data_IF_459821305277
#
_entry.id   IF_459821305277
#
_cell.length_a   1.000
_cell.length_b   1.000
_cell.length_c   1.000
_cell.angle_alpha   90.00
_cell.angle_beta   90.00
_cell.angle_gamma   90.00
#
_symmetry.space_group_name_H-M   'P 1'
#
loop_
_entity.id
_entity.type
_entity.pdbx_description
1 polymer ?
#
# COMPACT_ATOMS: atom_id res chain seq x y z
N UNK A 1 38.44 -48.51 -1.90
CA UNK A 1 36.67 -49.09 -2.17
C UNK A 1 36.18 -48.36 -2.39
N UNK A 2 35.13 -48.78 -3.40
CA UNK A 2 34.19 -47.74 -4.37
C UNK A 2 32.97 -47.65 -3.32
N UNK A 3 32.70 -46.78 -2.35
CA UNK A 3 31.21 -47.34 -2.07
C UNK A 3 29.97 -47.67 -2.84
N UNK A 4 29.61 -48.52 -2.77
CA UNK A 4 28.33 -48.77 -3.45
C UNK A 4 27.14 -48.08 -3.75
N UNK A 5 26.40 -47.46 -4.69
CA UNK A 5 24.91 -46.28 -4.35
C UNK A 5 24.21 -47.20 -4.03
N UNK A 6 23.31 -46.95 -2.90
CA UNK A 6 22.33 -47.39 -2.56
C UNK A 6 20.99 -47.20 -3.18
N UNK A 7 20.51 -47.93 -4.44
CA UNK A 7 19.26 -47.86 -4.79
C UNK A 7 18.31 -47.18 -4.26
N UNK A 8 17.33 -46.12 -5.10
CA UNK A 8 16.25 -45.68 -3.77
C UNK A 8 15.39 -46.97 -4.03
N UNK A 9 14.73 -47.58 -2.68
CA UNK A 9 13.63 -49.12 -2.38
C UNK A 9 12.21 -47.68 -3.13
N UNK A 10 11.50 -48.07 -4.05
CA UNK A 10 10.58 -47.49 -4.54
C UNK A 10 9.57 -47.90 -3.09
N UNK A 11 9.30 -47.22 -2.45
CA UNK A 11 7.84 -47.65 -1.27
C UNK A 11 6.97 -48.54 -1.96
N UNK A 12 6.68 -49.69 -1.20
CA UNK A 12 5.38 -50.53 -2.18
C UNK A 12 4.04 -49.88 -1.45
N UNK A 13 3.11 -49.56 -1.90
CA UNK A 13 2.32 -48.88 -1.63
C UNK A 13 0.96 -49.80 -0.96
N UNK A 14 1.20 -51.42 -1.52
CA UNK A 14 0.11 -52.04 -1.04
C UNK A 14 0.61 -52.35 0.22
N UNK A 15 1.82 -52.76 0.80
CA UNK A 15 1.94 -53.12 1.75
C UNK A 15 1.51 -52.67 3.58
N UNK A 16 -0.22 -53.04 3.86
CA UNK A 16 -0.84 -52.67 5.07
C UNK A 16 0.27 -52.74 6.02
N UNK A 17 0.47 -51.95 6.26
CA UNK A 17 1.79 -51.27 7.87
C UNK A 17 0.47 -51.16 9.07
N UNK A 18 1.21 -52.29 9.90
CA UNK A 18 0.15 -52.75 11.24
C UNK A 18 -0.02 -51.56 11.59
N UNK A 19 -1.17 -50.68 12.36
CA UNK A 19 -1.14 -49.68 12.64
C UNK A 19 -1.40 -50.32 14.31
N UNK A 20 -0.34 -50.37 15.54
CA UNK A 20 -0.25 -50.90 16.40
C UNK A 20 -0.83 -49.83 17.68
N UNK A 21 -1.80 -50.00 18.35
CA UNK A 21 -2.21 -49.10 19.82
C UNK A 21 -0.83 -49.33 20.01
N UNK A 22 -0.76 -47.83 21.36
CA UNK A 22 0.47 -47.10 21.44
C UNK A 22 0.26 -47.95 22.99
N UNK A 23 -0.74 -48.54 23.41
CA UNK A 23 -0.77 -48.70 24.40
C UNK A 23 -0.12 -50.35 24.92
N UNK A 24 0.18 -51.30 23.43
CA UNK A 24 0.75 -52.73 23.36
C UNK A 24 2.41 -52.87 23.03
N UNK A 25 2.47 -51.70 22.35
CA UNK A 25 4.26 -51.27 22.27
C UNK A 25 5.12 -51.37 23.48
N UNK A 26 5.73 -52.16 23.66
CA UNK A 26 6.70 -52.62 24.33
C UNK A 26 7.63 -51.64 24.26
N UNK A 27 8.04 -50.44 24.99
CA UNK A 27 8.91 -49.24 25.21
C UNK A 27 10.35 -49.59 25.16
N UNK A 28 10.54 -50.60 25.72
CA UNK A 28 12.03 -51.10 26.29
C UNK A 28 12.39 -52.10 24.50
N UNK A 29 12.51 -51.71 23.71
CA UNK A 29 12.42 -52.31 21.94
C UNK A 29 12.49 -51.19 21.07
N UNK A 30 12.27 -50.22 21.49
CA UNK A 30 12.37 -48.33 20.59
C UNK A 30 13.85 -48.34 20.85
N UNK A 31 14.96 -48.95 19.71
CA UNK A 31 16.31 -47.86 19.44
C UNK A 31 16.31 -46.42 19.52
N UNK A 32 16.54 -45.43 20.66
CA UNK A 32 16.30 -44.34 20.05
C UNK A 32 17.49 -44.20 19.43
N UNK A 33 17.18 -43.19 17.94
CA UNK A 33 17.60 -42.99 17.18
C UNK A 33 18.57 -41.85 17.86
N UNK A 34 19.60 -41.59 18.11
CA UNK A 34 20.55 -40.13 18.21
C UNK A 34 20.93 -39.76 17.09
N UNK A 35 20.65 -38.70 16.47
CA UNK A 35 21.14 -38.16 15.90
C UNK A 35 22.97 -37.26 15.94
N UNK A 36 23.66 -37.56 15.28
CA UNK A 36 25.12 -36.79 16.16
C UNK A 36 25.02 -35.04 15.69
N UNK A 37 25.32 -34.85 16.76
CA UNK A 37 25.50 -32.97 17.00
C UNK A 37 25.86 -32.54 16.20
N UNK A 38 24.74 -31.95 15.28
CA UNK A 38 25.78 -30.83 14.71
C UNK A 38 25.58 -29.35 15.28
N UNK A 39 26.72 -29.21 15.15
CA UNK A 39 27.39 -27.94 15.98
C UNK A 39 26.83 -26.74 14.80
N UNK A 40 25.53 -26.25 15.23
CA UNK A 40 25.32 -25.19 14.29
C UNK A 40 25.34 -23.96 15.69
N UNK A 41 26.08 -23.07 15.88
CA UNK A 41 26.36 -21.95 16.91
C UNK A 41 25.05 -20.98 17.37
N UNK A 42 24.22 -21.21 17.80
CA UNK A 42 23.22 -20.78 18.23
C UNK A 42 22.97 -21.30 19.37
N UNK A 43 23.27 -22.12 19.93
CA UNK A 43 22.88 -22.96 21.35
C UNK A 43 23.09 -22.09 22.61
N UNK A 44 23.93 -21.44 22.77
CA UNK A 44 23.71 -20.52 24.23
C UNK A 44 22.90 -20.18 24.55
N UNK A 45 21.85 -18.89 23.42
CA UNK A 45 21.07 -18.70 24.48
C UNK A 45 19.30 -19.14 24.13
N UNK A 46 19.43 -20.29 23.21
CA UNK A 46 18.11 -21.33 23.07
C UNK A 46 18.12 -22.45 24.34
N UNK A 47 19.29 -22.86 25.04
CA UNK A 47 19.59 -23.41 25.96
C UNK A 47 18.51 -23.16 27.27
N UNK A 48 18.11 -22.19 26.98
CA UNK A 48 17.26 -21.54 28.25
C UNK A 48 15.75 -22.14 28.51
N UNK A 49 15.87 -22.54 27.02
CA UNK A 49 14.25 -23.14 26.93
C UNK A 49 14.05 -24.05 27.51
N UNK A 50 14.37 -23.96 28.67
CA UNK A 50 13.52 -25.35 29.60
C UNK A 50 12.31 -25.74 29.89
N UNK A 51 11.93 -24.81 29.70
CA UNK A 51 10.26 -24.57 29.85
C UNK A 51 9.62 -25.63 28.56
N UNK A 52 10.15 -25.78 27.71
CA UNK A 52 9.62 -26.24 26.56
C UNK A 52 9.91 -27.84 26.60
N UNK A 53 11.08 -28.06 27.02
CA UNK A 53 11.85 -29.34 27.12
C UNK A 53 11.48 -29.84 28.57
N UNK A 54 10.68 -29.22 29.59
CA UNK A 54 9.38 -30.10 30.96
C UNK A 54 8.22 -30.00 30.52
N UNK A 55 7.45 -29.64 29.07
CA UNK A 55 6.21 -29.55 28.92
C UNK A 55 6.38 -30.52 27.15
N UNK A 56 7.55 -31.12 26.83
CA UNK A 56 7.98 -32.00 26.19
C UNK A 56 8.22 -33.79 27.06
N UNK A 57 8.82 -33.35 27.77
CA UNK A 57 9.11 -34.29 29.01
C UNK A 57 8.39 -35.12 30.21
N UNK A 58 6.99 -34.25 30.29
CA UNK A 58 5.67 -34.30 30.99
C UNK A 58 5.20 -34.92 30.00
N UNK A 59 5.11 -35.99 28.85
CA UNK A 59 4.26 -36.70 28.46
C UNK A 59 3.28 -37.11 28.48
N UNK A 60 2.21 -36.74 27.88
CA UNK A 60 0.93 -36.88 27.67
C UNK A 60 -0.21 -35.96 28.46
N UNK A 61 0.27 -34.82 28.76
CA UNK A 61 -0.67 -33.39 29.02
C UNK A 61 -1.68 -33.49 27.42
N UNK A 62 -3.27 -33.38 28.17
CA UNK A 62 -3.83 -32.78 26.57
C UNK A 62 -3.44 -31.55 26.63
N UNK A 63 -2.99 -31.68 25.76
CA UNK A 63 -2.69 -29.76 24.81
C UNK A 63 -3.84 -29.57 24.98
N UNK A 64 -4.25 -28.46 25.87
CA UNK A 64 -5.33 -27.38 25.74
C UNK A 64 -5.94 -26.95 24.39
N UNK A 65 -6.51 -27.47 23.70
CA UNK A 65 -6.97 -26.78 22.13
C UNK A 65 -7.86 -25.75 22.78
N UNK A 66 -7.84 -24.59 22.61
CA UNK A 66 -9.09 -23.53 22.99
C UNK A 66 -9.90 -23.57 21.51
N UNK A 67 -11.36 -23.64 22.52
CA UNK A 67 -12.44 -24.26 21.80
C UNK A 67 -12.89 -22.79 22.05
N UNK A 68 -12.95 -22.18 20.47
CA UNK A 68 -14.50 -21.30 19.66
C UNK A 68 -15.79 -21.22 20.20
N UNK A 69 -15.96 -20.68 21.30
CA UNK A 69 -17.69 -20.62 21.89
C UNK A 69 -18.68 -19.84 21.48
N UNK A 70 -17.91 -18.57 20.94
CA UNK A 70 -18.86 -17.65 20.40
C UNK A 70 -18.14 -17.22 19.09
N UNK A 71 -18.45 -17.04 17.76
CA UNK A 71 -18.01 -15.70 16.93
C UNK A 71 -18.73 -15.40 16.92
N UNK A 72 -18.32 -13.64 16.76
CA UNK A 72 -18.97 -12.67 16.55
C UNK A 72 -18.20 -11.97 15.89
N UNK A 73 -18.59 -11.42 14.65
CA UNK A 73 -18.33 -11.01 13.43
C UNK A 73 -18.84 -9.53 12.90
N UNK A 74 -18.59 -8.92 13.66
CA UNK A 74 -18.98 -7.29 13.65
C UNK A 74 -18.09 -6.45 12.34
N UNK A 75 -17.17 -7.02 11.66
CA UNK A 75 -16.39 -6.55 10.45
C UNK A 75 -17.44 -6.88 9.80
N UNK A 76 -18.13 -8.13 9.51
CA UNK A 76 -19.16 -8.18 8.44
C UNK A 76 -20.07 -6.67 8.56
N UNK A 77 -20.65 -6.27 9.49
CA UNK A 77 -21.09 -5.19 9.25
C UNK A 77 -20.68 -4.29 8.87
N UNK A 78 -19.39 -3.78 9.57
CA UNK A 78 -18.85 -2.90 9.45
C UNK A 78 -18.01 -2.88 8.06
N UNK A 79 -17.56 -3.54 7.31
CA UNK A 79 -16.41 -3.02 6.34
C UNK A 79 -17.71 -4.09 5.08
N UNK A 80 -17.95 -3.16 4.08
CA UNK A 80 -18.33 -3.74 3.04
C UNK A 80 -17.21 -4.71 2.38
N UNK A 81 -17.33 -5.75 1.62
CA UNK A 81 -16.59 -6.55 0.90
C UNK A 81 -16.54 -5.89 -0.66
N UNK A 82 -15.26 -5.12 -1.13
CA UNK A 82 -15.55 -4.49 -2.26
C UNK A 82 -14.90 -5.33 -3.63
N UNK A 83 -14.76 -6.62 -3.36
CA UNK A 83 -14.73 -8.04 -4.16
C UNK A 83 -14.03 -7.82 -5.20
N UNK A 84 -12.61 -7.48 -4.78
CA UNK A 84 -11.93 -7.00 -5.97
C UNK A 84 -11.24 -8.34 -6.71
N UNK A 85 -11.72 -8.70 -7.44
CA UNK A 85 -10.90 -9.87 -8.07
C UNK A 85 -9.34 -9.95 -7.68
N UNK A 86 -8.82 -8.93 -8.09
CA UNK A 86 -7.41 -8.87 -8.26
C UNK A 86 -6.41 -9.70 -7.08
N UNK A 87 -5.04 -9.64 -6.88
CA UNK A 87 -3.95 -9.89 -5.99
C UNK A 87 -3.86 -8.52 -5.67
N UNK A 88 -4.65 -7.84 -4.25
CA UNK A 88 -3.89 -6.70 -3.71
C UNK A 88 -2.32 -6.28 -3.39
N UNK A 89 -1.43 -5.46 -4.21
CA UNK A 89 -0.55 -5.41 -4.32
C UNK A 89 -0.43 -3.96 -3.39
N UNK A 90 -0.87 -3.88 -1.98
CA UNK A 90 -0.34 -2.50 -1.12
C UNK A 90 0.92 -3.25 -0.58
N UNK A 91 1.52 -1.71 -0.74
CA UNK A 91 3.18 -1.47 0.21
C UNK A 91 2.82 -0.24 1.55
N UNK A 92 1.81 0.08 1.67
CA UNK A 92 2.07 1.56 2.44
C UNK A 92 1.80 0.77 3.86
N UNK A 93 2.77 1.48 4.97
CA UNK A 93 2.72 1.30 6.10
C UNK A 93 1.31 1.66 6.70
N UNK A 94 0.89 0.83 7.98
CA UNK A 94 -0.44 1.33 8.52
C UNK A 94 -0.10 2.55 9.19
N UNK A 95 0.16 4.01 9.41
CA UNK A 95 0.03 5.16 9.20
C UNK A 95 -0.68 4.73 11.54
N UNK A 96 0.69 5.03 12.57
CA UNK A 96 0.28 5.18 13.91
C UNK A 96 -0.88 6.17 14.41
N UNK A 97 -1.89 6.55 13.57
CA UNK A 97 -2.93 7.32 14.18
C UNK A 97 -3.69 7.06 15.54
N UNK A 98 -3.76 8.48 16.27
CA UNK A 98 -4.53 8.52 17.51
C UNK A 98 -5.75 8.41 17.30
N UNK A 99 -6.68 7.52 17.91
CA UNK A 99 -7.93 6.99 17.98
C UNK A 99 -8.79 7.63 19.30
N UNK A 100 -9.22 8.67 19.48
CA UNK A 100 -9.85 8.89 20.99
C UNK A 100 -11.15 7.47 21.54
N UNK A 101 -11.30 7.19 22.40
CA UNK A 101 -12.00 6.23 23.40
C UNK A 101 -12.97 7.20 24.09
N UNK A 102 -13.69 6.64 24.30
CA UNK A 102 -14.79 7.27 25.28
C UNK A 102 -14.32 7.76 26.76
N UNK A 103 -13.18 7.64 26.80
CA UNK A 103 -12.54 8.11 28.23
C UNK A 103 -12.16 9.22 27.72
N UNK A 104 -11.07 9.42 26.55
CA UNK A 104 -10.70 10.54 26.30
C UNK A 104 -12.05 11.80 25.90
N UNK A 105 -12.71 11.13 25.34
CA UNK A 105 -14.17 12.07 25.47
C UNK A 105 -14.47 12.81 26.67
N UNK A 106 -14.84 12.02 27.31
CA UNK A 106 -15.02 12.41 29.11
C UNK A 106 -13.79 12.98 29.82
N UNK A 107 -12.82 12.89 29.61
CA UNK A 107 -11.71 13.76 29.91
C UNK A 107 -11.62 15.20 29.11
N UNK A 108 -11.73 14.98 27.75
CA UNK A 108 -12.36 16.31 26.73
C UNK A 108 -13.27 17.33 27.44
N UNK A 109 -14.32 16.73 28.02
CA UNK A 109 -15.56 17.11 28.89
C UNK A 109 -15.66 17.55 29.70
N UNK A 110 -14.61 16.65 30.53
CA UNK A 110 -14.11 17.46 32.27
C UNK A 110 -13.52 18.27 32.10
N UNK A 111 -12.47 18.62 31.08
CA UNK A 111 -11.26 19.67 31.22
C UNK A 111 -11.75 20.72 30.47
N UNK A 112 -13.21 20.69 29.59
CA UNK A 112 -13.74 21.81 29.14
C UNK A 112 -13.00 22.23 27.64
N UNK A 113 -12.15 21.04 26.90
CA UNK A 113 -11.60 21.15 26.09
C UNK A 113 -12.26 20.93 24.28
N UNK A 114 -11.39 21.19 23.13
CA UNK A 114 -12.25 21.03 22.37
C UNK A 114 -10.84 19.50 22.06
N UNK A 115 -12.12 18.65 20.85
CA UNK A 115 -11.29 17.77 20.27
C UNK A 115 -9.94 17.83 19.92
N UNK A 116 -10.37 19.27 18.91
CA UNK A 116 -9.25 19.41 18.05
C UNK A 116 -7.23 20.20 19.12
N UNK A 117 -8.20 20.73 19.88
CA UNK A 117 -7.14 21.11 21.31
C UNK A 117 -6.40 19.75 21.77
N UNK A 118 -7.20 18.89 21.95
CA UNK A 118 -7.23 17.63 22.38
C UNK A 118 -5.68 16.95 21.63
N UNK A 119 -5.84 16.74 20.44
CA UNK A 119 -5.62 16.21 19.12
C UNK A 119 -3.82 16.76 19.00
N UNK A 120 -3.96 18.10 19.06
CA UNK A 120 -2.95 19.24 18.74
C UNK A 120 -1.53 18.49 20.19
N UNK A 121 -2.31 18.24 21.53
CA UNK A 121 -1.69 17.86 22.50
C UNK A 121 -1.11 16.49 22.63
N UNK A 122 -1.23 16.02 21.89
CA UNK A 122 -1.27 14.23 21.51
C UNK A 122 0.29 14.61 20.25
N UNK A 123 -0.62 14.88 19.42
CA UNK A 123 0.57 15.40 18.15
C UNK A 123 1.80 15.93 18.82
N UNK A 124 1.96 17.06 19.74
CA UNK A 124 3.23 17.28 20.51
C UNK A 124 3.90 16.31 21.06
N UNK A 125 3.32 15.20 21.58
CA UNK A 125 4.12 13.61 22.12
C UNK A 125 5.03 13.05 21.03
N UNK A 126 4.36 13.22 20.24
CA UNK A 126 4.89 12.28 18.58
C UNK A 126 6.83 13.37 18.53
N UNK A 127 6.38 14.38 18.11
CA UNK A 127 7.15 15.42 17.99
C UNK A 127 8.14 15.14 19.25
N UNK A 128 7.90 15.32 21.01
CA UNK A 128 8.76 14.98 21.47
C UNK A 128 9.63 13.73 21.46
N UNK A 129 9.17 12.29 21.00
CA UNK A 129 9.62 11.04 21.04
C UNK A 129 10.13 11.20 20.21
N UNK A 130 9.91 11.57 18.70
CA UNK A 130 11.29 11.78 17.75
C UNK A 130 12.43 12.73 17.83
N UNK A 131 12.23 13.53 18.54
CA UNK A 131 13.31 14.50 19.01
C UNK A 131 14.37 13.77 19.34
N UNK A 132 13.81 12.88 20.64
CA UNK A 132 14.67 12.07 21.35
C UNK A 132 15.15 11.02 20.79
N UNK A 133 14.89 10.67 19.95
CA UNK A 133 15.75 9.17 19.45
C UNK A 133 16.58 9.87 17.86
N UNK A 134 16.06 10.88 17.51
CA UNK A 134 17.37 11.90 16.99
C UNK A 134 18.35 12.23 16.83
N UNK A 135 17.98 12.76 18.40
CA UNK A 135 19.43 13.13 19.61
C UNK A 135 20.42 12.07 19.88
N UNK A 136 19.99 10.93 20.28
CA UNK A 136 20.72 9.81 20.58
C UNK A 136 21.23 9.16 19.51
N UNK A 137 20.83 9.01 18.16
CA UNK A 137 21.57 8.91 17.08
C UNK A 137 22.53 9.82 17.03
N UNK A 138 22.53 11.52 17.01
CA UNK A 138 22.96 12.74 16.49
C UNK A 138 24.77 12.39 17.17
N UNK A 139 24.12 11.65 19.03
CA UNK A 139 24.96 11.83 19.76
C UNK A 139 25.91 10.89 19.60
N UNK A 140 25.57 9.88 18.69
CA UNK A 140 26.50 8.32 18.44
C UNK A 140 27.33 8.74 17.03
N UNK A 141 26.91 9.78 16.44
CA UNK A 141 27.06 10.33 15.27
C UNK A 141 28.57 11.43 15.63
N UNK A 142 27.97 12.11 16.63
CA UNK A 142 29.12 13.43 16.88
C UNK A 142 30.39 12.69 17.63
N UNK A 143 30.31 11.83 18.55
CA UNK A 143 31.41 10.81 18.50
C UNK A 143 31.89 10.12 17.83
N UNK A 144 31.85 9.89 16.45
CA UNK A 144 32.06 9.69 14.93
C UNK A 144 32.82 10.80 14.49
N UNK A 145 32.51 11.97 14.15
CA UNK A 145 32.71 12.81 13.58
C UNK A 145 33.97 13.76 14.07
N UNK A 146 34.80 13.29 14.29
CA UNK A 146 36.52 13.93 14.86
C UNK A 146 37.13 13.33 13.51
N UNK A 147 36.46 14.11 12.08
CA UNK A 147 36.77 14.43 10.99
C UNK A 147 36.43 15.00 10.47
N UNK A 148 36.97 16.70 10.63
CA UNK A 148 36.73 17.36 10.07
C UNK A 148 37.65 17.47 8.47
N UNK A 149 36.70 17.47 7.27
CA UNK A 149 37.87 17.83 5.79
C UNK A 149 36.57 18.77 5.25
N UNK A 150 37.01 20.18 6.02
CA UNK A 150 36.77 21.59 5.44
C UNK A 150 37.52 21.71 4.55
N UNK A 151 36.77 21.98 2.95
CA UNK A 151 36.86 23.25 1.74
C UNK A 151 37.07 21.89 0.83
N UNK A 152 35.93 22.09 -0.30
CA UNK A 152 36.01 22.23 -1.70
C UNK A 152 35.18 23.51 -1.82
N UNK A 153 34.54 24.49 -2.05
CA UNK A 153 33.94 25.36 -2.50
C UNK A 153 32.50 25.37 -3.11
N UNK A 154 31.32 25.67 -2.57
CA UNK A 154 31.46 27.53 -2.02
C UNK A 154 30.17 28.22 -2.34
N UNK A 155 29.26 28.24 -1.32
CA UNK A 155 28.39 29.64 -0.92
C UNK A 155 28.09 28.90 0.25
N UNK A 156 27.39 30.27 0.86
CA UNK A 156 27.51 30.44 2.48
C UNK A 156 26.87 29.86 3.55
N UNK A 157 26.86 28.90 4.93
CA UNK A 157 25.83 28.36 5.58
C UNK A 157 24.98 29.55 6.24
N UNK A 158 23.42 29.09 6.86
CA UNK A 158 23.16 30.54 7.71
C UNK A 158 22.80 29.28 8.30
N UNK A 159 23.35 28.13 9.41
CA UNK A 159 22.85 27.78 11.03
C UNK A 159 23.22 28.87 11.63
N UNK A 160 21.95 29.58 12.53
CA UNK A 160 21.96 30.11 14.00
C UNK A 160 20.68 31.20 13.67
N UNK A 161 19.01 30.49 14.49
CA UNK A 161 18.15 31.03 14.75
C UNK A 161 17.50 31.66 13.83
N UNK A 162 16.87 31.06 13.24
CA UNK A 162 15.78 32.05 12.53
C UNK A 162 14.26 32.37 13.45
N UNK A 163 14.39 33.07 14.05
CA UNK A 163 13.08 33.98 14.41
C UNK A 163 13.74 35.14 14.12
N UNK A 164 12.17 35.49 13.30
CA UNK A 164 11.76 36.79 12.86
C UNK A 164 11.97 37.56 11.30
N UNK A 165 11.02 38.16 10.82
CA UNK A 165 10.98 38.90 9.88
C UNK A 165 11.50 38.12 8.17
N UNK A 166 10.57 37.94 7.27
CA UNK A 166 9.69 38.99 6.65
C UNK A 166 8.74 38.69 5.54
N UNK A 167 7.43 38.83 5.40
CA UNK A 167 6.50 38.40 4.77
C UNK A 167 6.61 38.85 3.25
N UNK A 168 7.08 37.91 2.39
CA UNK A 168 6.86 37.96 0.81
C UNK A 168 5.08 37.36 0.74
N UNK A 169 5.05 38.11 -0.62
CA UNK A 169 3.39 37.98 -1.03
C UNK A 169 3.79 36.68 -1.93
N UNK A 170 3.22 35.88 -1.52
CA UNK A 170 3.00 34.30 -2.15
C UNK A 170 1.58 34.26 -2.45
N UNK A 171 1.87 35.21 -4.16
CA UNK A 171 0.65 34.72 -5.02
C UNK A 171 -0.21 33.31 -4.45
N UNK A 172 -0.70 32.68 -3.74
CA UNK A 172 -2.12 31.57 -3.90
C UNK A 172 -2.11 31.06 -4.83
N UNK A 173 -1.48 30.40 -5.74
CA UNK A 173 -2.40 29.36 -6.84
C UNK A 173 -3.09 28.50 -5.65
N UNK A 174 -4.57 28.68 -6.09
CA UNK A 174 -5.25 27.57 -5.78
C UNK A 174 -5.05 26.81 -5.66
N UNK A 175 -4.07 25.56 -5.30
CA UNK A 175 -3.89 23.97 -4.93
C UNK A 175 -5.61 23.61 -5.48
N UNK A 176 -5.86 23.25 -6.13
CA UNK A 176 -7.45 21.64 -5.93
C UNK A 176 -6.76 20.84 -5.85
N UNK A 177 -7.54 20.46 -4.45
CA UNK A 177 -7.46 19.87 -3.01
C UNK A 177 -7.40 18.43 -3.64
N UNK A 178 -6.10 17.78 -3.72
CA UNK A 178 -5.83 16.60 -4.48
C UNK A 178 -6.01 15.84 -2.99
N UNK A 179 -7.52 14.46 -3.65
CA UNK A 179 -7.75 13.86 -2.90
C UNK A 179 -7.47 12.26 -2.90
N UNK A 180 -6.72 11.90 -2.65
CA UNK A 180 -5.70 10.83 -2.65
C UNK A 180 -6.63 9.78 -2.51
N UNK A 181 -6.75 8.34 -3.12
CA UNK A 181 -8.26 7.48 -3.21
C UNK A 181 -7.93 6.46 -2.16
N UNK A 182 -7.56 7.09 -0.98
CA UNK A 182 -7.26 6.46 0.39
C UNK A 182 -7.93 7.41 1.03
N UNK A 183 -8.05 8.82 1.05
CA UNK A 183 -8.71 9.66 1.82
C UNK A 183 -10.20 8.77 1.91
N UNK A 184 -10.79 8.54 3.14
CA UNK A 184 -12.13 7.93 2.86
C UNK A 184 -13.47 9.34 2.82
N UNK A 185 -13.59 9.18 1.40
CA UNK A 185 -15.11 9.59 1.02
C UNK A 185 -16.17 9.88 1.86
N UNK A 186 -16.37 10.22 2.65
CA UNK A 186 -17.43 10.40 3.11
C UNK A 186 -18.18 11.30 2.50
N UNK A 187 -18.31 10.93 1.35
CA UNK A 187 -19.27 11.53 0.52
C UNK A 187 -20.67 11.16 0.50
N UNK A 188 -20.99 11.69 1.77
CA UNK A 188 -22.60 12.02 2.18
C UNK A 188 -23.76 12.40 0.97
N UNK A 189 -24.10 11.65 0.42
CA UNK A 189 -25.22 12.27 -0.76
C UNK A 189 -25.57 13.31 0.11
N UNK A 190 -25.69 14.10 -0.53
CA UNK A 190 -26.81 15.61 -0.02
C UNK A 190 -28.16 15.08 0.77
N UNK A 191 -28.85 14.56 0.12
CA UNK A 191 -30.14 14.13 0.20
C UNK A 191 -30.69 12.75 1.02
N UNK A 192 -29.84 12.22 1.98
CA UNK A 192 -30.34 11.13 2.89
C UNK A 192 -30.18 12.33 4.32
N UNK A 193 -30.94 12.34 4.64
CA UNK A 193 -31.00 13.10 6.42
C UNK A 193 -30.40 11.90 7.15
N UNK A 194 -29.03 12.33 7.87
CA UNK A 194 -28.44 11.90 8.57
C UNK A 194 -29.60 11.15 9.86
N UNK A 195 -29.43 9.32 10.18
CA UNK A 195 -30.29 9.75 11.64
C UNK A 195 -29.38 9.62 12.61
N UNK A 196 -29.41 10.37 13.04
CA UNK A 196 -28.44 11.18 14.05
C UNK A 196 -28.89 10.58 15.20
N UNK A 197 -27.33 9.98 15.73
CA UNK A 197 -27.51 8.81 17.30
C UNK A 197 -28.00 10.04 17.98
N UNK A 198 -28.52 9.19 19.05
CA UNK A 198 -28.66 9.82 20.45
C UNK A 198 -27.62 10.84 20.96
N UNK A 199 -26.65 10.33 20.45
CA UNK A 199 -24.98 11.00 20.99
C UNK A 199 -24.83 12.72 20.07
N UNK A 200 -25.28 12.59 19.13
CA UNK A 200 -25.33 14.11 18.48
C UNK A 200 -26.43 15.00 18.69
N UNK A 201 -27.48 14.55 19.07
CA UNK A 201 -28.38 15.41 20.10
C UNK A 201 -27.76 16.01 21.03
N UNK A 202 -27.10 15.56 22.16
CA UNK A 202 -26.18 15.97 22.91
C UNK A 202 -25.24 17.31 22.35
N UNK A 203 -24.63 17.10 21.60
CA UNK A 203 -23.59 18.25 21.19
C UNK A 203 -23.96 19.22 20.29
N UNK A 204 -25.80 19.25 20.03
CA UNK A 204 -26.16 20.53 20.10
C UNK A 204 -26.78 21.78 20.61
N UNK A 205 -26.38 21.45 22.31
CA UNK A 205 -27.47 22.38 23.61
C UNK A 205 -26.11 22.28 24.14
N UNK A 206 -24.97 22.65 23.40
CA UNK A 206 -23.59 23.28 24.53
C UNK A 206 -23.48 25.43 23.56
N UNK A 207 -24.22 25.76 24.81
CA UNK A 207 -24.30 27.60 23.98
C UNK A 207 -22.96 27.69 23.87
N UNK A 208 -22.58 28.37 22.57
CA UNK A 208 -21.76 28.82 21.96
C UNK A 208 -21.46 30.56 22.72
N UNK A 209 -20.27 30.12 23.75
CA UNK A 209 -20.03 31.23 24.27
C UNK A 209 -18.83 31.49 23.47
N UNK A 210 -18.46 32.65 22.96
CA UNK A 210 -17.53 33.39 22.24
C UNK A 210 -16.06 33.10 23.28
N UNK A 211 -15.31 32.04 22.84
CA UNK A 211 -13.84 31.65 23.05
C UNK A 211 -12.63 31.90 21.96
N UNK A 212 -12.99 33.05 21.42
CA UNK A 212 -11.45 34.23 20.53
C UNK A 212 -10.26 34.47 21.53
N UNK A 213 -10.17 33.43 22.97
CA UNK A 213 -9.20 33.82 23.89
C UNK A 213 -8.48 32.32 23.09
N UNK A 214 -7.18 32.59 22.34
CA UNK A 214 -6.61 30.97 22.70
C UNK A 214 -5.77 31.52 24.00
N UNK A 215 -6.28 30.41 24.80
CA UNK A 215 -6.26 30.06 26.44
C UNK A 215 -5.08 28.93 26.01
N UNK A 216 -4.10 29.55 26.01
CA UNK A 216 -3.03 28.40 26.48
C UNK A 216 -3.23 27.60 27.59
N UNK A 217 -3.27 26.15 26.87
CA UNK A 217 -3.90 25.34 27.57
C UNK A 217 -2.77 25.24 29.29
N UNK A 218 -3.60 25.14 30.04
CA UNK A 218 -2.41 25.16 31.47
C UNK A 218 -1.77 24.03 31.53
N UNK A 219 -0.23 24.09 31.61
CA UNK A 219 0.75 22.75 31.96
C UNK A 219 0.05 21.53 31.95
N UNK A 220 -0.50 21.53 33.22
CA UNK A 220 -1.16 20.47 34.15
C UNK A 220 -2.16 19.64 33.08
N UNK A 221 -2.94 20.40 32.58
CA UNK A 221 -4.24 20.01 31.72
C UNK A 221 -3.02 19.12 30.48
N UNK A 222 -1.81 19.78 29.70
CA UNK A 222 -1.39 19.10 28.46
C UNK A 222 -0.79 17.63 29.46
N UNK A 223 -0.22 17.91 30.44
CA UNK A 223 0.10 16.88 31.17
C UNK A 223 -0.72 15.72 31.65
N UNK A 224 -1.70 15.68 31.56
CA UNK A 224 -2.90 14.76 32.22
C UNK A 224 -3.47 14.19 31.21
N UNK A 225 -3.61 14.78 29.46
CA UNK A 225 -3.40 14.31 28.54
C UNK A 225 -2.37 13.64 27.86
N UNK A 226 -1.10 14.18 28.15
CA UNK A 226 -0.13 13.21 27.89
C UNK A 226 0.04 12.11 28.72
N UNK A 227 -0.29 11.57 29.74
CA UNK A 227 -0.06 10.35 31.04
C UNK A 227 -1.39 9.93 30.17
N UNK A 228 -2.27 9.80 30.00
CA UNK A 228 -3.05 9.22 29.70
C UNK A 228 -3.27 8.40 27.63
N UNK A 229 -2.70 9.45 27.31
CA UNK A 229 -2.39 9.22 25.57
C UNK A 229 -0.77 8.28 25.59
N UNK A 230 -0.18 8.50 26.46
CA UNK A 230 1.08 7.53 26.63
C UNK A 230 1.03 6.19 26.57
N UNK A 231 -0.51 5.46 27.35
CA UNK A 231 -0.27 4.28 27.27
C UNK A 231 -1.17 3.62 26.24
N UNK A 232 -1.88 4.44 25.40
CA UNK A 232 -2.53 4.06 24.24
C UNK A 232 -1.61 3.98 22.95
N UNK A 233 -0.58 4.97 23.13
CA UNK A 233 0.01 4.49 21.46
C UNK A 233 1.56 3.67 21.93
N UNK A 234 2.47 2.79 20.83
CA UNK A 234 3.23 2.25 21.05
C UNK A 234 4.73 2.81 21.35
N UNK A 235 4.68 3.67 21.78
CA UNK A 235 6.01 4.51 21.90
C UNK A 235 7.09 3.69 22.29
N UNK A 236 8.36 3.51 21.72
CA UNK A 236 9.18 2.63 22.24
C UNK A 236 9.75 2.85 23.56
N UNK A 237 9.65 2.40 24.47
CA UNK A 237 10.26 2.51 25.44
C UNK A 237 11.61 2.06 25.84
N UNK A 238 13.01 2.25 25.82
CA UNK A 238 14.13 1.71 25.88
C UNK A 238 14.94 1.62 26.93
N UNK A 239 13.92 2.06 28.27
CA UNK A 239 13.93 2.01 29.37
C UNK A 239 13.92 0.61 29.81
N UNK A 240 14.99 0.00 30.61
CA UNK A 240 15.16 -1.41 31.32
C UNK A 240 14.64 -1.51 32.55
N UNK A 241 13.51 -0.50 33.15
CA UNK A 241 13.39 -0.26 34.42
C UNK A 241 11.82 -1.08 34.17
N UNK A 242 10.99 -1.61 33.72
CA UNK A 242 9.79 -2.64 33.07
C UNK A 242 9.93 -3.62 32.10
N UNK A 243 10.85 -4.57 32.66
CA UNK A 243 11.31 -5.91 31.36
C UNK A 243 9.94 -6.77 30.35
N UNK A 244 8.98 -6.66 31.26
CA UNK A 244 7.97 -7.12 31.06
C UNK A 244 6.84 -6.70 29.93
N UNK A 245 7.68 -5.80 29.38
CA UNK A 245 6.59 -5.29 28.40
C UNK A 245 7.55 -4.33 27.43
N UNK A 246 8.75 -4.45 27.23
CA UNK A 246 9.95 -4.19 26.16
C UNK A 246 9.27 -4.94 24.87
N UNK A 247 8.73 -4.80 23.82
CA UNK A 247 8.91 -5.52 22.20
C UNK A 247 9.54 -4.41 21.43
N UNK A 248 9.56 -5.24 20.05
CA UNK A 248 10.46 -4.77 19.03
C UNK A 248 11.94 -3.87 19.45
N UNK A 249 12.62 -4.23 20.24
CA UNK A 249 14.13 -3.54 20.29
C UNK A 249 14.67 -3.71 19.13
N UNK A 250 15.22 -2.71 18.62
CA UNK A 250 15.86 -2.67 17.45
C UNK A 250 17.71 -2.66 17.24
N UNK A 251 17.83 -3.97 16.79
CA UNK A 251 19.34 -4.42 16.69
C UNK A 251 19.83 -4.30 15.01
N UNK A 252 20.28 -2.91 15.19
CA UNK A 252 20.65 -2.52 14.23
C UNK A 252 22.29 -2.90 14.02
N UNK A 253 22.55 -3.67 13.05
CA UNK A 253 23.58 -3.63 12.60
C UNK A 253 24.75 -3.02 11.53
N UNK A 254 25.26 -2.44 12.26
CA UNK A 254 25.92 -1.42 11.27
C UNK A 254 27.23 -2.22 10.71
N UNK A 255 26.98 -2.00 9.35
CA UNK A 255 28.11 -3.00 8.21
C UNK A 255 29.32 -2.14 8.56
N UNK A 256 30.48 -2.84 7.63
CA UNK A 256 31.75 -2.01 7.60
C UNK A 256 31.89 -1.29 6.10
N UNK A 257 32.23 0.04 6.05
CA UNK A 257 32.02 0.50 4.70
C UNK A 257 32.67 0.06 3.63
N UNK A 258 32.06 0.41 2.55
CA UNK A 258 32.60 -0.39 1.26
C UNK A 258 33.93 0.21 0.87
N UNK A 259 34.12 -0.32 -0.22
CA UNK A 259 35.36 0.10 -0.99
C UNK A 259 35.03 1.66 -2.11
N UNK A 260 35.85 2.75 -1.99
CA UNK A 260 35.01 3.89 -2.67
C UNK A 260 35.25 3.56 -3.74
N UNK A 261 35.29 2.50 -4.59
CA UNK A 261 35.52 2.31 -6.06
C UNK A 261 34.04 1.92 -5.83
N UNK A 262 33.18 1.20 -5.05
CA UNK A 262 31.82 0.88 -5.20
C UNK A 262 31.38 1.47 -5.03
N UNK A 263 31.44 2.83 -3.88
CA UNK A 263 30.58 3.87 -3.87
C UNK A 263 29.86 4.85 -5.05
N UNK A 264 31.30 5.21 -5.78
CA UNK A 264 31.38 6.18 -6.93
C UNK A 264 30.01 5.16 -8.10
N UNK A 265 29.98 3.57 -8.20
CA UNK A 265 29.30 3.27 -8.88
C UNK A 265 27.89 2.97 -8.25
N UNK A 266 27.98 3.23 -7.03
CA UNK A 266 26.42 3.20 -6.31
C UNK A 266 25.93 4.78 -6.55
N UNK A 267 26.71 5.50 -6.26
CA UNK A 267 26.56 6.73 -6.93
C UNK A 267 25.39 7.15 -8.43
N UNK A 268 25.99 6.36 -9.23
CA UNK A 268 26.06 6.50 -10.64
C UNK A 268 24.70 5.96 -10.85
N UNK A 269 24.30 4.77 -9.98
CA UNK A 269 22.91 4.16 -9.87
C UNK A 269 22.14 5.05 -9.28
N UNK A 270 22.16 5.73 -7.95
CA UNK A 270 21.20 6.33 -7.89
C UNK A 270 21.07 7.32 -8.32
N UNK A 271 21.78 7.99 -9.37
CA UNK A 271 21.47 9.39 -10.02
C UNK A 271 20.39 8.86 -11.17
N UNK A 272 21.24 7.10 -11.91
CA UNK A 272 19.68 7.03 -12.50
C UNK A 272 18.77 6.58 -12.22
N UNK A 273 18.52 5.76 -10.89
CA UNK A 273 17.44 5.55 -9.84
C UNK A 273 16.67 6.60 -10.22
N UNK A 274 16.96 8.07 -9.85
CA UNK A 274 16.78 9.10 -9.52
C UNK A 274 16.12 9.96 -11.10
N UNK A 275 16.68 9.52 -12.11
CA UNK A 275 15.98 9.91 -13.18
C UNK A 275 14.95 9.56 -13.67
N UNK A 276 15.11 7.86 -13.66
CA UNK A 276 13.77 6.51 -14.22
C UNK A 276 12.52 7.39 -13.20
N UNK A 277 12.80 7.54 -11.55
CA UNK A 277 11.55 7.92 -11.00
C UNK A 277 11.27 9.29 -11.40
N UNK A 278 12.01 10.25 -11.84
CA UNK A 278 11.49 11.41 -12.25
C UNK A 278 10.64 11.61 -13.45
N UNK A 279 10.87 10.20 -14.03
CA UNK A 279 10.15 9.94 -15.66
C UNK A 279 8.91 9.76 -15.01
N UNK A 280 8.54 8.51 -14.25
CA UNK A 280 7.29 8.00 -13.85
C UNK A 280 6.29 8.38 -13.17
N UNK A 281 6.91 9.88 -12.33
CA UNK A 281 6.06 10.76 -11.97
C UNK A 281 5.33 11.74 -12.90
N UNK A 282 6.49 12.26 -13.96
CA UNK A 282 5.89 12.51 -14.89
C UNK A 282 4.92 11.49 -15.43
N UNK A 283 5.32 10.64 -16.07
CA UNK A 283 3.97 9.86 -16.16
C UNK A 283 2.32 9.50 -15.87
N UNK A 284 3.06 9.48 -14.23
CA UNK A 284 1.80 9.74 -13.60
C UNK A 284 0.72 10.66 -13.74
N UNK A 285 1.40 11.65 -13.88
CA UNK A 285 0.71 13.10 -13.78
C UNK A 285 -0.25 13.22 -14.85
N UNK A 286 0.44 12.78 -16.17
CA UNK A 286 0.11 12.94 -17.62
C UNK A 286 -0.72 11.87 -17.70
N UNK A 287 -1.33 10.77 -16.72
CA UNK A 287 -2.08 9.64 -16.79
C UNK A 287 -3.42 10.25 -15.79
N UNK A 288 -3.28 11.09 -14.50
CA UNK A 288 -4.14 11.89 -14.01
C UNK A 288 -4.49 13.04 -14.21
N UNK A 289 -3.85 14.20 -15.43
CA UNK A 289 -4.54 14.95 -16.21
C UNK A 289 -5.59 14.43 -17.44
N UNK A 290 -5.22 12.87 -17.95
CA UNK A 290 -5.87 12.31 -18.79
C UNK A 290 -7.25 12.17 -18.00
N UNK A 291 -7.79 11.32 -16.96
CA UNK A 291 -8.70 11.17 -16.61
C UNK A 291 -9.22 12.22 -15.82
N UNK A 292 -8.89 13.11 -15.67
CA UNK A 292 -9.27 14.33 -15.12
C UNK A 292 -10.23 15.01 -16.67
N UNK A 293 -9.69 15.27 -17.66
CA UNK A 293 -10.00 15.25 -19.04
C UNK A 293 -11.22 14.32 -19.09
N UNK A 294 -11.11 12.98 -19.06
CA UNK A 294 -12.09 12.14 -19.26
C UNK A 294 -13.19 12.30 -18.16
N UNK A 295 -13.18 12.82 -17.24
CA UNK A 295 -14.26 13.37 -16.07
C UNK A 295 -15.24 14.42 -16.73
N UNK A 296 -14.60 15.74 -17.38
CA UNK A 296 -15.32 16.58 -17.65
C UNK A 296 -15.58 16.35 -19.55
N UNK A 297 -15.28 15.62 -19.89
CA UNK A 297 -15.69 15.18 -21.49
C UNK A 297 -17.37 14.43 -20.50
N UNK A 298 -16.79 13.65 -19.62
CA UNK A 298 -17.96 12.53 -19.03
C UNK A 298 -19.54 13.84 -18.70
N UNK A 299 -19.29 14.70 -17.93
CA UNK A 299 -19.87 15.82 -17.19
C UNK A 299 -20.27 16.82 -18.45
N UNK A 300 -19.41 17.11 -19.40
CA UNK A 300 -20.13 17.64 -20.99
C UNK A 300 -21.27 17.29 -21.61
N UNK A 301 -20.81 15.60 -21.67
CA UNK A 301 -22.09 14.36 -22.42
C UNK A 301 -23.89 14.52 -21.34
N UNK A 302 -23.06 14.42 -20.25
CA UNK A 302 -24.29 13.98 -19.04
C UNK A 302 -24.59 15.24 -19.62
N UNK A 303 -24.75 16.38 -19.45
CA UNK A 303 -25.47 17.86 -19.34
C UNK A 303 -26.09 18.28 -20.85
N UNK A 304 -25.02 17.56 -21.77
CA UNK A 304 -25.82 17.75 -22.89
C UNK A 304 -26.51 16.70 -23.49
N UNK A 305 -26.50 14.94 -23.23
CA UNK A 305 -27.87 14.34 -22.82
C UNK A 305 -28.94 14.54 -22.16
N UNK A 306 -29.30 15.46 -21.25
CA UNK A 306 -29.98 15.49 -20.34
C UNK A 306 -30.81 17.49 -20.99
N UNK A 307 -29.94 18.28 -21.84
CA UNK A 307 -30.30 19.04 -22.91
C UNK A 307 -31.14 18.47 -23.88
N UNK A 308 -30.59 17.78 -24.61
CA UNK A 308 -31.38 17.14 -25.70
C UNK A 308 -32.54 15.97 -24.90
N UNK A 309 -32.26 15.61 -24.02
CA UNK A 309 -33.68 14.83 -23.54
C UNK A 309 -34.66 16.17 -23.03
N UNK A 310 -34.79 17.07 -22.62
CA UNK A 310 -35.37 18.60 -22.73
C UNK A 310 -35.88 18.85 -23.76
N UNK A 311 -35.62 18.73 -24.64
CA UNK A 311 -35.69 19.45 -25.91
C UNK A 311 -36.63 18.68 -26.51
N UNK A 312 -36.21 17.31 -26.40
CA UNK A 312 -37.22 16.14 -27.49
C UNK A 312 -38.44 15.75 -26.72
N UNK A 313 -38.32 16.16 -25.30
CA UNK A 313 -39.72 16.04 -24.70
C UNK A 313 -40.82 17.01 -25.08
N UNK A 314 -40.45 18.16 -25.24
CA UNK A 314 -41.77 19.39 -26.03
C UNK A 314 -41.78 18.62 -27.53
N UNK A 315 -41.65 17.65 -27.88
CA UNK A 315 -42.15 17.38 -29.44
C UNK A 315 -42.75 15.89 -28.93
N UNK A 316 -44.26 15.91 -29.40
CA UNK A 316 -44.74 14.97 -29.44
C UNK A 316 -44.21 13.25 -30.39
N UNK A 317 -44.44 12.29 -29.76
CA UNK A 317 -43.96 10.99 -30.30
C UNK A 317 -42.96 10.59 -31.15
N UNK A 318 -43.92 11.37 -32.12
CA UNK A 318 -43.58 11.07 -33.97
C UNK A 318 -42.52 12.29 -34.09
N UNK A 319 -42.52 13.28 -33.85
CA UNK A 319 -41.52 14.60 -33.83
C UNK A 319 -40.30 14.16 -32.79
N UNK A 320 -40.34 13.17 -31.81
CA UNK A 320 -39.15 12.71 -30.69
C UNK A 320 -38.21 11.64 -32.08
N UNK A 321 -38.80 11.12 -32.35
CA UNK A 321 -38.20 10.15 -33.27
C UNK A 321 -37.18 11.03 -34.59
N UNK A 322 -37.67 12.06 -35.22
CA UNK A 322 -36.99 12.73 -35.83
C UNK A 322 -36.21 13.81 -35.48
N UNK A 323 -36.32 14.54 -34.56
CA UNK A 323 -35.25 15.48 -33.84
C UNK A 323 -33.90 14.46 -33.11
N UNK A 324 -34.09 13.23 -32.55
CA UNK A 324 -33.27 12.42 -31.90
C UNK A 324 -32.49 12.16 -33.48
N UNK A 325 -33.02 11.52 -34.59
CA UNK A 325 -32.06 11.02 -35.31
C UNK A 325 -31.36 12.35 -36.06
N UNK A 326 -32.07 13.72 -36.26
CA UNK A 326 -31.18 14.72 -36.55
C UNK A 326 -29.80 15.49 -35.30
N UNK A 327 -30.15 15.34 -34.69
CA UNK A 327 -29.19 15.69 -33.08
C UNK A 327 -28.32 14.09 -33.35
N UNK A 328 -28.50 13.18 -33.58
CA UNK A 328 -27.50 11.90 -33.75
C UNK A 328 -26.66 12.06 -35.10
N UNK A 329 -26.96 12.99 -35.70
CA UNK A 329 -26.82 12.95 -37.30
C UNK A 329 -26.59 11.61 -38.11
N UNK A 330 -27.81 10.82 -37.56
CA UNK A 330 -27.94 9.10 -38.03
C UNK A 330 -28.87 9.47 -38.86
N UNK A 331 -28.61 9.11 -40.32
CA UNK A 331 -29.25 9.55 -41.51
C UNK A 331 -30.63 7.82 -41.45
N UNK A 332 -31.74 8.61 -41.52
CA UNK A 332 -32.83 7.53 -41.75
C UNK A 332 -31.97 6.62 -42.83
N UNK A 333 -31.70 5.44 -42.23
CA UNK A 333 -31.68 4.38 -42.83
C UNK A 333 -33.45 4.27 -44.03
N UNK A 334 -33.10 4.57 -45.21
CA UNK A 334 -33.82 3.93 -45.83
C UNK A 334 -34.10 2.09 -45.88
N UNK A 335 -34.65 1.09 -45.34
CA UNK A 335 -34.98 0.38 -45.47
C UNK A 335 -34.64 -0.01 -47.06
N UNK A 336 -33.44 -1.09 -47.14
CA UNK A 336 -32.95 -0.86 -48.32
C UNK A 336 -34.47 -1.89 -49.08
N UNK A 337 -35.19 -1.65 -49.98
CA UNK A 337 -36.03 -2.81 -50.48
C UNK A 337 -35.11 -3.62 -51.26
N UNK A 338 -35.34 -4.73 -50.92
CA UNK A 338 -34.50 -5.90 -51.77
C UNK A 338 -34.74 -6.05 -52.95
N UNK A 339 -35.14 -5.25 -53.72
CA UNK A 339 -34.69 -5.28 -55.15
C UNK A 339 -32.94 -4.89 -55.75
N UNK A 340 -32.54 -6.37 -55.98
CA UNK A 340 -31.11 -5.97 -55.98
C UNK A 340 -30.94 -5.37 -57.61
N UNK A 341 -30.54 -4.11 -57.50
CA UNK A 341 -29.75 -3.72 -59.04
C UNK A 341 -28.28 -4.33 -59.23
N UNK A 342 -28.35 -5.20 -59.76
CA UNK A 342 -27.25 -6.38 -60.52
C UNK A 342 -26.04 -5.40 -60.64
N UNK A 343 -26.08 -3.94 -60.82
CA UNK A 343 -24.96 -2.97 -61.47
C UNK A 343 -24.29 -2.36 -60.18
N UNK A 344 -24.49 -2.50 -59.01
CA UNK A 344 -23.55 -1.80 -57.68
C UNK A 344 -23.13 -2.64 -57.09
N UNK A 345 -23.15 -3.94 -57.25
CA UNK A 345 -22.53 -4.99 -56.11
C UNK A 345 -20.93 -5.18 -56.98
N UNK A 346 -20.37 -4.75 -57.98
CA UNK A 346 -18.91 -4.52 -58.11
C UNK A 346 -18.32 -3.15 -57.75
N UNK A 347 -18.83 -1.91 -57.76
CA UNK A 347 -18.12 -1.29 -57.43
C UNK A 347 -17.75 -0.77 -56.01
N UNK A 348 -18.16 -1.70 -54.93
CA UNK A 348 -17.21 -1.52 -54.13
C UNK A 348 -16.24 -2.62 -53.79
N UNK A 349 -16.57 -3.88 -54.52
CA UNK A 349 -15.48 -5.05 -54.81
C UNK A 349 -14.04 -4.78 -55.16
N UNK A 350 -14.08 -3.42 -55.95
CA UNK A 350 -13.11 -2.80 -56.71
C UNK A 350 -12.57 -1.69 -55.66
N UNK A 351 -12.91 -1.46 -54.89
CA UNK A 351 -12.57 -0.17 -53.80
C UNK A 351 -11.55 -0.84 -52.57
N UNK A 352 -12.37 -2.39 -52.35
CA UNK A 352 -11.63 -3.24 -51.44
C UNK A 352 -10.39 -3.92 -51.92
N UNK A 353 -10.38 -3.90 -53.84
CA UNK A 353 -9.07 -4.73 -54.28
C UNK A 353 -8.16 -3.99 -53.95
N UNK A 354 -8.00 -2.48 -54.04
CA UNK A 354 -7.07 -1.51 -53.49
C UNK A 354 -6.66 -1.34 -51.97
N UNK A 355 -8.26 -1.35 -51.28
CA UNK A 355 -7.66 -1.36 -50.29
C UNK A 355 -6.81 -2.56 -49.46
N UNK A 356 -7.40 -3.96 -50.10
CA UNK A 356 -6.51 -5.13 -49.77
C UNK A 356 -5.36 -5.01 -50.45
N UNK A 357 -4.92 -4.33 -51.36
CA UNK A 357 -3.44 -4.55 -52.14
C UNK A 357 -2.50 -3.21 -50.79
N UNK A 358 -2.98 -2.06 -50.50
CA UNK A 358 -2.43 -1.57 -49.72
C UNK A 358 -2.18 -2.09 -48.20
N UNK A 359 -3.01 -2.38 -48.07
CA UNK A 359 -3.11 -3.64 -46.71
C UNK A 359 -1.66 -4.52 -46.55
N UNK A 360 -1.61 -5.64 -47.94
CA UNK A 360 -0.96 -6.55 -48.54
C UNK A 360 0.71 -5.44 -48.38
N UNK A 361 0.67 -4.47 -48.98
CA UNK A 361 1.75 -3.15 -48.92
C UNK A 361 2.24 -3.39 -48.22
N UNK A 362 1.67 -2.92 -46.90
CA UNK A 362 1.54 -2.69 -45.59
C UNK A 362 2.33 -3.82 -44.64
N UNK A 363 1.47 -5.04 -44.74
CA UNK A 363 1.85 -6.33 -43.76
C UNK A 363 3.64 -6.50 -44.42
N UNK A 364 3.64 -6.39 -46.00
CA UNK A 364 4.82 -6.45 -46.08
C UNK A 364 6.41 -6.23 -45.70
N UNK A 365 6.27 -4.81 -45.76
CA UNK A 365 6.86 -3.15 -45.57
C UNK A 365 6.92 -3.70 -43.52
N UNK A 366 6.17 -3.93 -43.31
CA UNK A 366 6.15 -4.29 -41.69
C UNK A 366 6.81 -5.67 -41.52
N UNK A 367 6.92 -6.83 -42.48
CA UNK A 367 7.23 -7.67 -42.46
C UNK A 367 9.20 -7.99 -42.76
N UNK A 368 9.51 -7.06 -43.84
CA UNK A 368 10.55 -6.62 -43.92
C UNK A 368 11.38 -5.90 -42.73
N UNK A 369 10.53 -4.72 -42.20
CA UNK A 369 11.29 -4.16 -41.40
C UNK A 369 11.08 -5.03 -39.94
N UNK A 370 11.30 -5.79 -39.73
CA UNK A 370 11.16 -7.13 -38.66
C UNK A 370 12.66 -7.13 -38.56
N UNK A 371 13.61 -6.62 -37.72
CA UNK A 371 14.61 -7.06 -38.23
C UNK A 371 15.02 -8.73 -37.18
N UNK A 372 15.17 -9.32 -37.81
CA UNK A 372 15.26 -10.94 -37.51
C UNK A 372 16.17 -10.79 -36.28
N UNK A 373 17.59 -10.02 -36.29
CA UNK A 373 18.48 -9.89 -35.80
C UNK A 373 18.55 -9.38 -34.21
N UNK A 374 17.21 -8.46 -33.94
CA UNK A 374 16.75 -7.58 -33.23
C UNK A 374 15.65 -8.89 -32.18
N UNK A 375 14.45 -9.44 -33.07
CA UNK A 375 13.81 -10.56 -32.28
C UNK A 375 14.77 -12.02 -31.84
N UNK A 376 15.70 -11.83 -32.56
CA UNK A 376 16.92 -13.29 -31.73
C UNK A 376 17.56 -12.69 -30.49
N UNK A 377 17.91 -11.08 -30.71
CA UNK A 377 18.59 -10.32 -29.08
C UNK A 377 17.78 -10.46 -28.40
N UNK A 378 16.68 -9.87 -28.49
CA UNK A 378 15.01 -10.24 -27.38
C UNK A 378 14.96 -11.41 -26.73
N UNK A 379 14.86 -12.27 -27.89
CA UNK A 379 14.49 -14.08 -27.12
C UNK A 379 15.80 -14.22 -26.84
N UNK A 380 17.36 -14.28 -26.89
CA UNK A 380 18.67 -14.47 -26.02
C UNK A 380 18.10 -13.95 -24.60
N UNK A 381 17.92 -12.34 -24.47
CA UNK A 381 17.68 -11.45 -23.58
C UNK A 381 16.94 -12.32 -22.69
N UNK A 382 15.80 -12.71 -22.99
CA UNK A 382 14.82 -13.55 -22.35
C UNK A 382 14.97 -14.54 -21.89
N UNK A 383 16.20 -15.52 -22.65
CA UNK A 383 15.91 -16.80 -22.40
C UNK A 383 17.39 -16.64 -20.89
N UNK A 384 17.85 -15.77 -21.25
CA UNK A 384 18.71 -15.27 -19.96
C UNK A 384 18.24 -14.78 -19.12
N UNK A 385 17.43 -14.04 -18.95
CA UNK A 385 16.37 -13.68 -17.98
C UNK A 385 15.89 -14.79 -16.96
N UNK A 386 14.98 -15.67 -17.58
CA UNK A 386 14.33 -16.97 -17.41
C UNK A 386 15.67 -17.88 -16.61
N UNK A 387 16.66 -17.64 -16.71
CA UNK A 387 17.90 -18.72 -16.16
C UNK A 387 18.68 -18.03 -14.84
N UNK A 388 18.59 -16.66 -14.97
CA UNK A 388 19.11 -15.63 -14.03
C UNK A 388 17.38 -16.05 -12.70
N UNK A 389 16.51 -15.88 -13.36
CA UNK A 389 15.40 -16.20 -12.13
C UNK A 389 15.82 -17.61 -11.47
N UNK A 390 15.91 -18.51 -12.64
CA UNK A 390 15.87 -19.99 -12.08
C UNK A 390 16.84 -20.28 -11.53
N UNK A 391 18.36 -19.79 -10.92
CA UNK A 391 19.24 -19.50 -10.80
C UNK A 391 19.42 -19.13 -8.96
N UNK A 392 18.08 -17.80 -8.70
CA UNK A 392 18.24 -17.02 -7.75
C UNK A 392 17.11 -18.24 -6.41
N UNK A 393 15.83 -18.80 -7.79
CA UNK A 393 15.06 -19.84 -6.75
C UNK A 393 15.72 -21.00 -6.25
N UNK A 394 16.58 -21.29 -6.98
CA UNK A 394 17.30 -22.91 -6.67
C UNK A 394 18.94 -22.72 -6.43
N UNK A 395 19.48 -21.80 -5.73
CA UNK A 395 20.95 -21.53 -4.86
C UNK A 395 20.95 -23.58 -4.55
N UNK A 396 22.37 -24.15 -5.61
CA UNK A 396 22.81 -25.15 -5.06
C UNK A 396 23.44 -25.02 -3.59
#
# INVERSE_FOLDING_TARGET
>A
MVPKRKRNVKINTTENYPVVDIEKLDLSHLEEFTLPPIDTGMEAEEEKEIHLKNIIDSGRGNIPIPVIKKMENPAKILYKNDGTNSLNSCRKDVTNQYYMDTRDFELCHSLGITEEDYLSVVEEIEDDAHVKVENEDKLVETRSSCFDYGRLTGLYPQSSNCKQFETAEVETMVEDTFVPEYSANTETDPKSEPVLTEWECLRSITPVQDVNQTKKLSDEIKNQIKAQARYKRLIRDEDKSHPSYVCFRRRVLKPSRKNRRSEAQTVEKVVRLNSELGLLTKMSNLRKKVCELDDKIYDINFELSKAISRVVQKYGEKGQKKVARFIKNTKTVQAKTDTPNQGDIFKDILFDRDRIRMLNKRLRLARDNIDEEEIEKEAIGYTNYLRSIHENIYPQ
#
